data_IF_127438013161
#
_entry.id   IF_127438013161
#
_cell.length_a   1.000
_cell.length_b   1.000
_cell.length_c   1.000
_cell.angle_alpha   90.00
_cell.angle_beta   90.00
_cell.angle_gamma   90.00
#
_symmetry.space_group_name_H-M   'P 1'
#
loop_
_entity.id
_entity.type
_entity.pdbx_description
1 polymer ?
#
# COMPACT_ATOMS: atom_id res chain seq x y z
N UNK A 1 -19.20 -7.35 -19.22
CA UNK A 1 -19.06 -5.59 -19.09
C UNK A 1 -17.63 -4.73 -19.41
N UNK A 2 -16.87 -4.97 -19.78
CA UNK A 2 -15.35 -3.95 -19.46
C UNK A 2 -15.39 -3.18 -19.38
N UNK A 3 -14.42 -2.78 -17.68
CA UNK A 3 -14.31 -1.86 -17.17
C UNK A 3 -13.02 -1.46 -17.79
N UNK A 4 -13.37 0.04 -18.23
CA UNK A 4 -12.72 1.16 -19.20
C UNK A 4 -11.86 2.04 -17.98
N UNK A 5 -10.75 1.55 -18.24
CA UNK A 5 -9.67 2.28 -16.86
C UNK A 5 -8.87 3.14 -17.97
N UNK A 6 -8.96 4.62 -17.87
CA UNK A 6 -7.84 5.29 -18.40
C UNK A 6 -6.65 5.27 -18.40
N UNK A 7 -6.15 4.43 -19.18
CA UNK A 7 -4.79 4.11 -19.07
C UNK A 7 -4.27 4.59 -19.81
N UNK A 8 -4.17 5.57 -21.19
CA UNK A 8 -3.31 6.21 -21.94
C UNK A 8 -2.72 7.07 -21.73
N UNK A 9 -1.82 7.62 -21.62
CA UNK A 9 -0.67 8.96 -21.05
C UNK A 9 -1.83 10.46 -21.14
N UNK A 10 -2.58 10.19 -22.34
CA UNK A 10 -3.87 11.12 -22.64
C UNK A 10 -4.66 11.63 -21.49
N UNK A 11 -4.94 10.54 -20.37
CA UNK A 11 -5.59 10.37 -19.45
C UNK A 11 -4.91 10.43 -17.81
N UNK A 12 -3.60 10.62 -18.16
CA UNK A 12 -3.13 10.60 -16.65
C UNK A 12 -3.87 11.75 -15.66
N UNK A 13 -4.40 11.56 -14.60
CA UNK A 13 -4.78 12.21 -13.35
C UNK A 13 -3.95 13.72 -13.36
N UNK A 14 -4.17 15.14 -13.81
CA UNK A 14 -3.53 15.89 -14.07
C UNK A 14 -3.02 16.54 -12.94
N UNK A 15 -4.25 16.17 -12.02
CA UNK A 15 -3.96 16.58 -10.29
C UNK A 15 -4.50 15.65 -9.12
N UNK A 16 -4.05 15.95 -8.32
CA UNK A 16 -4.54 15.07 -6.70
C UNK A 16 -5.74 14.70 -6.68
N UNK A 17 -6.71 15.92 -7.30
CA UNK A 17 -8.59 15.52 -6.49
C UNK A 17 -8.46 14.96 -8.47
N UNK A 18 -7.63 15.32 -9.49
CA UNK A 18 -8.54 14.29 -10.18
C UNK A 18 -7.91 12.18 -10.20
N UNK A 19 -6.96 12.29 -9.64
CA UNK A 19 -6.73 10.92 -9.17
C UNK A 19 -7.69 10.55 -8.01
N UNK A 20 -8.06 11.31 -6.92
CA UNK A 20 -8.70 10.40 -6.36
C UNK A 20 -9.86 10.04 -6.64
N UNK A 21 -10.77 11.02 -7.97
CA UNK A 21 -11.65 10.76 -8.38
C UNK A 21 -11.60 9.62 -9.36
N UNK A 22 -10.30 9.46 -9.97
CA UNK A 22 -9.93 8.00 -10.93
C UNK A 22 -10.13 6.93 -9.61
N UNK A 23 -9.41 7.01 -8.57
CA UNK A 23 -9.62 5.86 -7.35
C UNK A 23 -10.91 5.52 -7.10
N UNK A 24 -11.81 6.69 -6.49
CA UNK A 24 -12.97 5.71 -6.52
C UNK A 24 -13.64 5.53 -7.44
N UNK A 25 -13.90 5.82 -8.76
CA UNK A 25 -14.43 5.47 -10.01
C UNK A 25 -14.18 3.79 -10.25
N UNK A 26 -12.69 3.07 -9.78
CA UNK A 26 -12.16 2.12 -9.95
C UNK A 26 -12.98 1.30 -8.22
N UNK A 27 -13.00 1.99 -7.64
CA UNK A 27 -13.14 1.17 -6.52
C UNK A 27 -14.87 0.99 -6.26
N UNK A 28 -15.74 1.79 -7.04
CA UNK A 28 -17.01 1.91 -7.41
C UNK A 28 -17.02 0.86 -8.30
N UNK A 29 -16.66 0.41 -8.94
CA UNK A 29 -17.15 -0.79 -10.09
C UNK A 29 -16.17 -1.65 -9.67
N UNK A 30 -15.48 -1.80 -8.65
CA UNK A 30 -15.16 -3.55 -8.38
C UNK A 30 -15.70 -3.86 -7.39
N UNK A 31 -16.11 -3.11 -6.26
CA UNK A 31 -16.96 -2.88 -5.22
C UNK A 31 -18.08 -3.87 -5.65
N UNK A 32 -18.75 -2.98 -6.67
CA UNK A 32 -20.12 -3.57 -7.57
C UNK A 32 -20.48 -5.01 -7.95
N UNK A 33 -18.89 -5.64 -8.31
CA UNK A 33 -18.98 -6.68 -9.00
C UNK A 33 -18.38 -7.79 -7.40
N UNK A 34 -18.28 -7.24 -6.60
CA UNK A 34 -17.45 -7.75 -5.59
C UNK A 34 -16.13 -8.51 -5.81
N UNK A 35 -15.17 -7.82 -6.76
CA UNK A 35 -13.75 -7.95 -6.49
C UNK A 35 -13.07 -7.73 -5.99
N UNK A 36 -12.09 -8.79 -5.65
CA UNK A 36 -11.23 -8.28 -4.07
C UNK A 36 -10.12 -7.26 -4.74
N UNK A 37 -9.68 -7.26 -5.74
CA UNK A 37 -8.83 -5.97 -6.31
C UNK A 37 -9.19 -4.72 -6.00
N UNK A 38 -10.74 -4.41 -5.26
CA UNK A 38 -11.17 -3.28 -5.30
C UNK A 38 -10.58 -2.71 -3.58
N UNK A 39 -9.82 -3.81 -3.09
CA UNK A 39 -9.81 -3.59 -1.78
C UNK A 39 -8.45 -2.47 -1.00
N UNK A 40 -7.80 -2.97 -2.10
CA UNK A 40 -6.18 -1.62 -2.45
C UNK A 40 -6.33 -0.01 -2.55
N UNK A 41 -7.41 -0.30 -3.79
CA UNK A 41 -7.49 1.22 -4.37
C UNK A 41 -8.48 1.69 -3.16
N UNK A 42 -9.15 1.42 -2.45
CA UNK A 42 -10.31 2.06 -1.27
C UNK A 42 -9.45 2.41 -0.61
N UNK A 43 -8.38 1.65 0.28
CA UNK A 43 -7.60 2.01 1.14
C UNK A 43 -6.58 3.44 0.19
N UNK A 44 -6.35 3.50 -0.66
CA UNK A 44 -5.65 4.27 -1.22
C UNK A 44 -6.18 5.76 -2.03
N UNK A 45 -7.64 5.14 -2.18
CA UNK A 45 -7.64 6.97 -2.20
C UNK A 45 -8.50 7.36 -0.40
N UNK A 46 -8.05 6.69 0.37
CA UNK A 46 -8.43 7.21 1.94
C UNK A 46 -7.19 8.05 2.31
N UNK A 47 -5.75 7.66 1.63
CA UNK A 47 -4.34 8.10 1.59
C UNK A 47 -4.78 9.18 0.94
N UNK A 48 -5.08 9.19 -0.42
CA UNK A 48 -5.09 9.99 -1.21
C UNK A 48 -5.73 11.59 -0.99
N UNK A 49 -6.52 11.37 -0.23
CA UNK A 49 -7.78 12.28 0.24
C UNK A 49 -6.92 13.07 1.65
N UNK A 50 -6.11 12.42 2.38
CA UNK A 50 -5.52 13.04 2.92
C UNK A 50 -4.22 13.56 2.69
N UNK A 51 -3.81 13.42 1.75
CA UNK A 51 -2.40 14.17 1.34
C UNK A 51 -3.27 15.12 0.52
N UNK A 52 -4.54 15.73 -0.41
CA UNK A 52 -5.14 16.53 -1.04
C UNK A 52 -5.70 17.67 0.45
N UNK A 53 -6.41 16.82 1.87
CA UNK A 53 -6.41 17.83 3.05
C UNK A 53 -5.51 18.56 3.08
N UNK A 54 -4.09 18.22 3.24
CA UNK A 54 -2.62 18.92 3.71
C UNK A 54 -2.02 19.80 2.79
N UNK A 55 -2.29 19.33 0.90
CA UNK A 55 -2.05 20.32 0.59
C UNK A 55 -2.79 21.59 0.15
N UNK A 56 -4.13 21.48 0.51
CA UNK A 56 -4.91 22.67 0.72
C UNK A 56 -5.63 22.99 2.12
N UNK A 57 -5.06 22.63 3.17
CA UNK A 57 -5.45 23.35 4.27
C UNK A 57 -4.54 24.88 4.89
N UNK A 58 -3.77 25.26 3.80
CA UNK A 58 -2.77 26.56 3.61
C UNK A 58 -2.16 26.16 4.98
N UNK A 59 -1.35 25.06 5.50
CA UNK A 59 -0.35 25.03 6.74
C UNK A 59 0.78 25.42 6.59
N UNK A 60 1.24 24.85 5.16
CA UNK A 60 2.49 24.65 4.20
C UNK A 60 2.66 23.33 5.23
N UNK A 61 2.31 22.26 5.21
CA UNK A 61 2.44 20.68 5.65
C UNK A 61 3.89 20.36 5.01
N UNK A 62 3.73 20.57 3.59
CA UNK A 62 4.45 20.09 2.71
C UNK A 62 5.81 21.46 1.97
N UNK A 63 6.85 21.15 2.12
CA UNK A 63 7.75 21.68 1.70
C UNK A 63 7.74 22.36 0.11
N UNK A 64 7.82 21.39 -0.63
CA UNK A 64 8.09 21.18 -2.09
C UNK A 64 6.05 20.37 -2.43
N UNK A 65 5.34 21.47 -2.39
CA UNK A 65 3.87 20.94 -2.64
C UNK A 65 3.73 20.64 -4.00
N UNK A 66 4.15 20.99 -5.21
CA UNK A 66 4.19 20.59 -6.41
C UNK A 66 5.44 19.18 -6.67
N UNK A 67 6.04 19.00 -5.70
CA UNK A 67 6.28 17.66 -5.88
C UNK A 67 5.62 16.75 -5.36
N UNK A 68 4.44 16.85 -4.33
CA UNK A 68 3.83 15.95 -3.77
C UNK A 68 2.32 15.69 -5.10
N UNK A 69 2.04 17.43 -4.94
CA UNK A 69 0.78 16.98 -6.28
C UNK A 69 1.11 16.20 -7.48
N UNK A 70 2.20 16.61 -8.11
CA UNK A 70 2.49 15.66 -9.39
C UNK A 70 3.40 14.50 -9.05
N UNK A 71 3.64 14.23 -7.83
CA UNK A 71 3.92 12.65 -7.06
C UNK A 71 2.27 11.69 -6.95
N UNK A 72 1.61 12.13 -6.46
CA UNK A 72 0.11 11.43 -6.51
C UNK A 72 -0.34 11.28 -7.88
N UNK A 73 -0.63 12.00 -9.32
CA UNK A 73 -0.68 11.54 -10.37
C UNK A 73 -0.20 11.00 -10.79
N UNK A 74 1.28 10.90 -10.89
CA UNK A 74 2.14 9.63 -11.35
C UNK A 74 1.99 8.23 -10.72
N UNK A 75 1.91 8.50 -9.81
CA UNK A 75 1.98 7.22 -8.45
C UNK A 75 0.98 6.53 -8.81
N UNK A 76 -0.56 6.91 -8.84
CA UNK A 76 -1.77 6.81 -9.29
C UNK A 76 -2.21 6.14 -10.70
N UNK A 77 -0.86 7.09 -11.68
CA UNK A 77 -1.16 6.35 -12.81
C UNK A 77 -0.61 4.97 -12.83
N UNK A 78 0.40 4.57 -11.86
CA UNK A 78 0.85 3.56 -12.28
C UNK A 78 0.58 2.54 -11.85
N UNK A 79 -0.18 2.59 -10.78
CA UNK A 79 -1.57 1.77 -10.33
C UNK A 79 -2.48 1.30 -11.33
N UNK A 80 -2.97 2.86 -11.68
CA UNK A 80 -4.45 2.48 -12.88
C UNK A 80 -3.73 1.44 -13.80
N UNK A 81 -2.40 1.77 -14.74
CA UNK A 81 -2.01 0.72 -15.77
C UNK A 81 -1.76 -0.77 -15.13
N UNK A 82 -1.36 -1.11 -14.40
CA UNK A 82 -1.18 -2.60 -13.67
C UNK A 82 -2.59 -3.10 -13.23
N UNK A 83 -3.63 -2.57 -13.33
CA UNK A 83 -4.91 -2.82 -12.98
C UNK A 83 -5.49 -3.39 -13.92
N UNK A 84 -5.16 -1.89 -15.15
CA UNK A 84 -5.62 -2.50 -16.55
C UNK A 84 -5.03 -3.24 -17.47
N UNK A 85 -3.68 -3.88 -16.77
CA UNK A 85 -3.06 -4.51 -17.61
C UNK A 85 -4.15 -6.12 -16.82
N UNK A 86 -4.37 -6.46 -15.98
CA UNK A 86 -4.47 -7.15 -15.03
C UNK A 86 -6.10 -7.73 -15.41
N UNK A 87 -7.01 -6.73 -15.69
CA UNK A 87 -8.57 -6.92 -16.10
C UNK A 87 -7.68 -7.32 -17.75
N UNK A 88 -7.25 -6.57 -18.42
CA UNK A 88 -6.90 -7.24 -20.28
C UNK A 88 -6.06 -8.89 -20.08
N UNK A 89 -5.61 -9.14 -19.24
CA UNK A 89 -4.78 -10.61 -18.92
C UNK A 89 -3.38 -10.07 -19.81
N UNK A 90 -3.04 -9.05 -19.34
CA UNK A 90 -1.50 -8.75 -19.67
C UNK A 90 -0.71 -8.96 -18.68
N UNK A 91 0.40 -9.41 -18.65
CA UNK A 91 1.36 -9.67 -17.79
C UNK A 91 2.05 -8.38 -17.21
N UNK A 92 1.97 -8.16 -15.74
CA UNK A 92 2.74 -7.46 -15.23
C UNK A 92 3.99 -6.92 -15.46
N UNK A 93 4.77 -5.87 -15.36
CA UNK A 93 6.47 -5.85 -15.28
C UNK A 93 6.90 -5.72 -13.64
N UNK A 94 6.09 -6.33 -12.46
CA UNK A 94 6.57 -6.62 -11.45
C UNK A 94 5.72 -7.56 -11.26
N UNK A 95 6.52 -8.63 -10.52
CA UNK A 95 6.31 -9.94 -9.74
C UNK A 95 5.29 -9.76 -8.49
N UNK A 96 5.52 -8.79 -7.89
CA UNK A 96 4.78 -8.25 -6.96
C UNK A 96 3.00 -7.72 -6.76
N UNK A 97 3.18 -7.46 -8.30
CA UNK A 97 1.51 -6.92 -8.85
C UNK A 97 0.94 -8.46 -9.61
N UNK A 98 1.81 -9.60 -10.10
CA UNK A 98 1.42 -10.70 -10.75
C UNK A 98 0.89 -11.64 -9.79
N UNK A 99 1.81 -11.35 -8.72
CA UNK A 99 1.62 -12.41 -7.22
C UNK A 99 0.00 -11.64 -6.87
N UNK A 100 -0.37 -10.58 -6.43
CA UNK A 100 -0.98 -9.48 -5.83
C UNK A 100 -2.59 -9.88 -6.67
N UNK A 101 -2.35 -9.73 -7.70
CA UNK A 101 -3.89 -9.71 -8.88
C UNK A 101 -4.25 -11.78 -9.20
N UNK A 102 -3.62 -12.61 -8.98
CA UNK A 102 -3.24 -14.37 -9.35
C UNK A 102 -4.08 -14.31 -7.86
N UNK A 103 -3.54 -14.01 -6.81
CA UNK A 103 -4.22 -14.20 -5.59
C UNK A 103 -5.65 -13.60 -5.70
N UNK A 104 -5.88 -12.72 -5.85
CA UNK A 104 -6.82 -11.56 -6.11
C UNK A 104 -8.13 -12.44 -6.95
N UNK A 105 -7.52 -12.99 -8.03
CA UNK A 105 -8.42 -14.16 -9.34
C UNK A 105 -8.91 -15.78 -8.75
N UNK A 106 -7.71 -15.57 -7.75
CA UNK A 106 -8.33 -16.99 -6.68
C UNK A 106 -9.31 -16.84 -5.78
N UNK A 107 -9.75 -15.92 -5.19
CA UNK A 107 -10.53 -15.19 -4.02
C UNK A 107 -10.21 -16.29 -2.49
N UNK A 108 -8.87 -16.19 -2.90
CA UNK A 108 -8.96 -17.23 -1.55
C UNK A 108 -8.87 -16.63 0.06
N UNK A 109 -7.99 -15.11 -0.30
CA UNK A 109 -7.61 -14.17 0.64
C UNK A 109 -8.63 -13.37 1.79
N UNK A 110 -8.34 -12.94 2.64
CA UNK A 110 -9.47 -12.02 3.33
C UNK A 110 -9.00 -10.38 2.62
N UNK A 111 -10.05 -9.56 2.52
CA UNK A 111 -9.70 -8.32 1.96
C UNK A 111 -8.42 -7.53 2.16
N UNK A 112 -8.43 -7.60 3.72
CA UNK A 112 -6.81 -7.30 4.28
C UNK A 112 -5.74 -7.48 3.53
N UNK A 113 -6.00 -9.11 3.12
CA UNK A 113 -4.72 -9.84 2.69
C UNK A 113 -4.09 -9.07 1.08
N UNK A 114 -5.43 -8.69 0.26
CA UNK A 114 -5.86 -8.14 -0.66
C UNK A 114 -4.83 -6.65 -0.74
N UNK A 115 -5.38 -5.53 0.06
CA UNK A 115 -4.63 -4.21 0.53
C UNK A 115 -3.70 -4.18 0.44
N UNK A 116 -3.28 -5.04 1.47
CA UNK A 116 -1.75 -5.43 1.84
C UNK A 116 -0.91 -5.78 0.93
N UNK A 117 -1.23 -6.98 -0.06
CA UNK A 117 -0.01 -7.05 -1.14
C UNK A 117 -0.45 -5.98 -2.18
N UNK A 118 -1.66 -5.24 -3.01
CA UNK A 118 -1.25 -4.07 -3.53
C UNK A 118 -0.59 -3.08 -2.96
N UNK A 119 -0.68 -2.52 -1.56
CA UNK A 119 0.38 -1.74 -0.84
C UNK A 119 1.76 -2.09 -1.12
N UNK A 120 2.12 -3.58 -0.88
CA UNK A 120 3.29 -3.50 -0.91
C UNK A 120 3.85 -3.63 -2.40
N UNK A 121 3.21 -3.93 -3.36
CA UNK A 121 3.99 -3.89 -4.79
C UNK A 121 3.74 -2.29 -5.32
N UNK A 122 3.10 -1.52 -4.86
CA UNK A 122 2.86 -0.18 -5.30
C UNK A 122 4.04 0.18 -3.98
N UNK A 123 4.41 0.34 -3.26
CA UNK A 123 5.48 1.28 -2.30
C UNK A 123 6.96 0.23 -2.47
N UNK A 124 6.60 -0.90 -2.88
CA UNK A 124 8.01 -1.21 -2.68
C UNK A 124 8.99 -1.35 -4.49
N UNK A 125 7.48 -1.20 -5.85
CA UNK A 125 8.36 -0.96 -6.97
C UNK A 125 7.87 0.41 -7.61
N UNK A 126 6.35 0.27 -7.80
CA UNK A 126 5.95 1.88 -8.59
C UNK A 126 6.43 3.05 -7.58
N UNK A 127 6.69 3.43 -6.38
CA UNK A 127 6.80 4.60 -5.47
C UNK A 127 8.51 5.01 -5.88
N UNK A 128 9.45 4.15 -6.17
CA UNK A 128 10.55 4.89 -6.70
C UNK A 128 10.59 5.24 -8.28
N UNK A 129 10.15 4.41 -8.62
CA UNK A 129 10.12 4.56 -10.14
C UNK A 129 9.17 6.15 -10.26
N UNK A 130 8.17 5.96 -9.60
CA UNK A 130 7.44 7.89 -9.23
C UNK A 130 8.14 8.39 -8.94
N UNK A 131 8.62 8.63 -7.89
CA UNK A 131 9.51 9.72 -7.34
C UNK A 131 10.51 9.76 -8.17
N UNK A 132 11.48 9.58 -9.00
CA UNK A 132 12.47 9.43 -9.85
C UNK A 132 11.39 9.79 -11.18
N UNK A 133 10.64 9.61 -11.54
CA UNK A 133 9.96 10.79 -12.69
C UNK A 133 9.95 11.86 -12.51
N UNK A 134 9.10 12.56 -11.43
CA UNK A 134 8.92 13.62 -10.75
C UNK A 134 10.13 14.46 -10.35
N UNK A 135 11.11 13.45 -9.90
CA UNK A 135 12.69 14.58 -9.48
C UNK A 135 13.15 14.92 -10.71
N UNK A 136 13.02 14.28 -12.08
CA UNK A 136 13.82 14.47 -13.30
C UNK A 136 12.47 15.53 -13.87
N UNK A 137 11.54 15.46 -13.98
CA UNK A 137 10.60 16.13 -14.53
C UNK A 137 10.35 17.61 -14.21
N UNK A 138 10.80 17.69 -12.96
CA UNK A 138 10.86 18.64 -11.79
C UNK A 138 12.57 19.32 -12.29
N UNK A 139 13.50 18.70 -12.84
CA UNK A 139 14.60 19.06 -12.97
C UNK A 139 15.55 19.41 -11.96
N UNK A 140 15.12 18.24 -10.78
CA UNK A 140 16.16 18.52 -9.12
C UNK A 140 17.11 17.32 -8.99
N UNK A 141 17.17 16.86 -10.48
CA UNK A 141 18.23 15.21 -10.30
C UNK A 141 19.29 15.71 -9.74
N UNK A 142 20.19 17.06 -9.66
CA UNK A 142 21.36 17.50 -9.24
C UNK A 142 20.76 18.47 -8.16
N UNK A 143 19.80 19.18 -7.73
CA UNK A 143 20.03 19.35 -6.69
C UNK A 143 19.80 19.09 -5.11
N UNK A 144 20.96 19.29 -4.63
CA UNK A 144 20.78 18.52 -3.01
C UNK A 144 19.32 19.39 -2.70
N UNK A 145 19.50 20.65 -2.20
CA UNK A 145 18.69 21.43 -1.62
C UNK A 145 17.27 21.02 -2.18
N UNK A 146 16.57 20.81 -3.47
CA UNK A 146 15.83 20.31 -3.31
C UNK A 146 15.10 18.86 -3.00
N UNK A 147 16.07 18.41 -3.59
CA UNK A 147 15.73 16.42 -2.93
C UNK A 147 15.68 16.44 -1.35
N UNK A 148 16.36 17.26 -0.43
CA UNK A 148 16.08 17.73 0.77
C UNK A 148 14.93 17.67 1.15
N UNK A 149 14.18 18.80 0.32
CA UNK A 149 12.77 19.29 0.88
C UNK A 149 11.95 18.21 0.16
N UNK A 150 11.97 17.51 -0.81
CA UNK A 150 11.18 16.84 -1.33
C UNK A 150 11.39 15.38 -0.46
N UNK A 151 12.77 14.84 0.33
CA UNK A 151 12.82 13.85 1.41
C UNK A 151 12.06 14.08 2.25
N UNK A 152 12.00 15.35 2.81
CA UNK A 152 11.22 15.87 4.34
C UNK A 152 9.60 15.45 3.37
N UNK A 153 9.09 15.70 2.65
CA UNK A 153 8.06 15.99 2.23
C UNK A 153 7.26 14.37 1.86
N UNK A 154 8.18 13.14 1.18
CA UNK A 154 8.29 12.15 1.56
C UNK A 154 7.99 11.34 3.45
N UNK A 155 9.29 11.50 3.63
CA UNK A 155 9.03 10.89 5.07
C UNK A 155 7.16 11.96 5.73
N UNK A 156 6.88 12.86 5.52
CA UNK A 156 6.22 13.81 6.51
C UNK A 156 4.30 12.98 6.00
N UNK A 157 4.48 12.38 5.12
CA UNK A 157 2.96 11.11 4.18
C UNK A 157 3.40 10.15 5.32
N UNK A 158 4.40 9.84 5.84
CA UNK A 158 4.34 8.82 6.87
C UNK A 158 3.38 9.13 8.36
N UNK A 159 3.07 9.74 8.61
CA UNK A 159 2.24 10.53 9.45
C UNK A 159 0.60 10.31 9.02
N UNK A 160 1.02 10.85 7.66
CA UNK A 160 -0.52 10.95 6.95
C UNK A 160 -1.44 9.33 6.95
N UNK A 161 -0.16 7.93 6.31
CA UNK A 161 -0.41 6.52 6.41
C UNK A 161 -1.15 6.52 7.77
N UNK A 162 -0.71 6.83 9.24
CA UNK A 162 -0.62 6.78 10.60
C UNK A 162 -2.57 7.66 10.54
N UNK A 163 -2.48 8.48 10.44
CA UNK A 163 -3.85 9.13 10.25
C UNK A 163 -4.50 8.16 9.36
N UNK A 164 -4.45 7.95 8.23
CA UNK A 164 -5.22 6.88 7.21
C UNK A 164 -5.98 5.70 7.98
N UNK A 165 -4.94 5.20 8.67
CA UNK A 165 -5.23 3.72 9.41
C UNK A 165 -6.99 3.38 9.71
N UNK A 166 -7.46 3.80 11.17
CA UNK A 166 -8.54 3.75 11.12
C UNK A 166 -9.84 3.86 10.55
N UNK A 167 -9.85 5.02 9.17
CA UNK A 167 -10.34 4.65 8.45
C UNK A 167 -10.42 3.75 7.16
N UNK A 168 -9.04 3.40 7.10
CA UNK A 168 -9.19 2.47 6.01
C UNK A 168 -9.70 1.14 6.37
N UNK A 169 -9.18 0.87 7.73
CA UNK A 169 -9.85 -0.78 8.46
C UNK A 169 -10.92 -0.36 8.39
N UNK A 170 -11.88 0.87 8.57
CA UNK A 170 -13.31 0.47 8.87
C UNK A 170 -14.07 0.63 7.08
N UNK A 171 -12.94 0.61 6.33
CA UNK A 171 -13.59 0.49 5.06
C UNK A 171 -13.55 -0.86 4.44
N UNK A 172 -12.69 -1.70 4.53
CA UNK A 172 -11.99 -2.61 4.73
C UNK A 172 -13.64 -3.85 5.48
N UNK A 173 -13.88 -3.90 6.45
CA UNK A 173 -14.89 -3.97 7.39
C UNK A 173 -15.83 -3.60 6.51
N UNK A 174 -16.36 -2.41 6.08
CA UNK A 174 -17.89 -2.00 5.74
C UNK A 174 -17.65 -2.35 3.94
N UNK A 175 -17.11 -2.27 3.40
CA UNK A 175 -17.16 -2.42 1.91
C UNK A 175 -16.71 -3.65 1.44
N UNK A 176 -16.01 -4.26 2.10
CA UNK A 176 -14.90 -5.55 1.53
C UNK A 176 -15.50 -6.47 2.36
N UNK A 177 -16.42 -6.79 3.58
CA UNK A 177 -16.72 -7.90 4.10
C UNK A 177 -15.26 -8.09 4.90
N UNK A 178 -14.42 -7.93 4.80
CA UNK A 178 -13.37 -8.62 6.10
C UNK A 178 -13.76 -9.09 7.20
N UNK A 179 -14.32 -10.50 7.22
CA UNK A 179 -14.79 -11.02 8.34
C UNK A 179 -13.29 -11.44 9.53
N UNK A 180 -12.04 -11.46 9.25
CA UNK A 180 -10.99 -11.49 10.12
C UNK A 180 -11.20 -10.36 11.11
N UNK A 181 -11.48 -9.07 10.45
CA UNK A 181 -11.49 -7.83 10.72
C UNK A 181 -12.21 -7.49 12.06
N UNK A 182 -13.22 -8.11 11.44
CA UNK A 182 -14.97 -8.18 12.34
C UNK A 182 -14.75 -9.00 13.74
N UNK A 183 -13.53 -9.97 13.25
CA UNK A 183 -13.58 -11.27 14.77
C UNK A 183 -12.31 -10.37 15.60
N UNK A 184 -11.59 -9.41 15.38
CA UNK A 184 -10.22 -8.81 15.95
C UNK A 184 -11.31 -7.61 16.69
N UNK A 185 -11.20 -7.32 18.09
CA UNK A 185 -10.92 -6.02 19.06
C UNK A 185 -10.62 -4.87 18.52
N UNK A 186 -11.36 -3.79 18.50
CA UNK A 186 -10.32 -2.25 17.84
C UNK A 186 -9.36 -1.69 18.67
N UNK A 187 -9.24 -2.62 20.02
CA UNK A 187 -8.01 -2.69 20.64
C UNK A 187 -6.88 -3.34 20.03
N UNK A 188 -6.89 -4.52 19.65
CA UNK A 188 -5.92 -5.25 19.14
C UNK A 188 -5.57 -4.79 17.76
N UNK A 189 -6.56 -4.06 16.95
CA UNK A 189 -6.23 -3.62 15.49
C UNK A 189 -5.49 -2.36 15.89
N UNK A 190 -5.64 -1.83 17.13
CA UNK A 190 -5.35 -0.09 17.41
C UNK A 190 -3.72 -0.53 17.65
N UNK A 191 -3.05 -2.12 18.44
CA UNK A 191 -1.79 -2.54 19.21
C UNK A 191 -1.35 -3.22 17.97
N UNK A 192 -1.68 -3.35 16.77
CA UNK A 192 -1.04 -3.67 15.30
C UNK A 192 -0.20 -2.45 14.87
N UNK A 193 -1.26 -1.41 15.11
CA UNK A 193 -1.00 -0.12 13.84
C UNK A 193 0.48 0.45 13.93
N UNK A 194 1.26 0.69 15.55
CA UNK A 194 2.20 1.36 15.15
C UNK A 194 3.27 0.00 14.21
N UNK A 195 3.21 -1.29 14.60
CA UNK A 195 4.02 -2.32 13.70
C UNK A 195 4.06 -1.97 12.56
N UNK A 196 2.66 -1.89 12.12
CA UNK A 196 2.86 -2.03 10.69
C UNK A 196 3.07 -0.75 9.95
N UNK A 197 2.83 0.87 10.58
CA UNK A 197 3.75 1.31 10.43
C UNK A 197 4.98 1.76 10.52
N UNK A 198 6.05 0.60 11.05
CA UNK A 198 7.14 0.89 10.89
C UNK A 198 7.54 0.26 9.96
N UNK A 199 7.00 -0.57 9.40
CA UNK A 199 7.15 -1.91 8.22
C UNK A 199 7.00 -0.59 7.15
N UNK A 200 5.81 -0.05 6.95
CA UNK A 200 5.49 0.91 5.79
C UNK A 200 6.61 1.86 5.84
N UNK A 201 7.69 2.60 7.09
CA UNK A 201 8.32 3.16 7.18
C UNK A 201 9.33 3.11 6.48
N UNK A 202 10.00 1.86 6.99
CA UNK A 202 11.37 0.76 6.61
C UNK A 202 11.11 0.81 4.79
N UNK A 203 9.89 0.43 4.41
CA UNK A 203 9.84 0.27 2.76
C UNK A 203 10.08 1.63 2.05
N UNK A 204 9.45 2.78 2.61
CA UNK A 204 9.57 4.22 2.33
C UNK A 204 11.00 4.74 2.08
N UNK A 205 11.81 4.36 3.07
CA UNK A 205 13.03 4.50 3.09
C UNK A 205 14.00 3.49 2.59
N UNK A 206 13.54 2.45 1.94
CA UNK A 206 14.77 1.76 1.23
C UNK A 206 13.78 2.71 -0.38
N UNK A 207 12.75 2.64 -0.78
CA UNK A 207 12.26 3.10 -1.55
C UNK A 207 12.88 4.62 -2.16
N UNK A 208 13.39 5.49 -1.33
CA UNK A 208 14.25 6.99 -1.29
C UNK A 208 15.53 6.48 -1.73
N UNK A 209 15.95 5.12 -1.56
CA UNK A 209 17.41 5.06 -1.92
C UNK A 209 17.82 4.38 -3.01
N UNK A 210 16.64 3.61 -3.43
CA UNK A 210 16.33 3.08 -4.66
C UNK A 210 15.86 4.30 -5.86
N UNK A 211 15.63 5.31 -5.48
CA UNK A 211 15.25 6.53 -6.47
C UNK A 211 16.59 7.21 -6.55
N UNK A 212 17.28 7.51 -5.39
CA UNK A 212 18.69 8.10 -5.58
C UNK A 212 19.50 6.64 -6.45
N UNK A 213 19.61 5.62 -6.28
CA UNK A 213 20.40 4.61 -7.11
C UNK A 213 19.92 4.75 -8.97
N UNK A 214 18.92 4.83 -8.93
CA UNK A 214 18.13 5.04 -10.20
C UNK A 214 18.29 6.18 -11.16
N UNK A 215 18.78 7.35 -9.88
CA UNK A 215 19.38 8.95 -10.69
C UNK A 215 20.59 9.25 -10.66
N UNK A 216 21.38 7.91 -10.42
CA UNK A 216 22.66 7.75 -10.29
C UNK A 216 23.30 6.61 -11.31
N UNK A 217 22.35 5.74 -12.18
CA UNK A 217 22.68 4.84 -13.10
C UNK A 217 22.73 5.62 -14.42
N UNK A 218 23.82 5.97 -14.43
CA UNK A 218 24.48 6.49 -16.02
C UNK A 218 24.16 5.31 -17.11
N UNK A 219 24.03 4.02 -17.34
CA UNK A 219 23.75 2.57 -18.45
C UNK A 219 22.40 2.13 -18.16
N UNK A 220 22.09 1.87 -18.90
CA UNK A 220 20.71 0.92 -19.00
C UNK A 220 21.09 -0.33 -17.87
N UNK A 221 22.04 -0.91 -18.03
CA UNK A 221 22.13 -1.91 -17.55
C UNK A 221 22.49 -1.47 -15.85
N UNK A 222 22.74 -0.71 -15.46
CA UNK A 222 22.94 -0.35 -14.24
C UNK A 222 21.24 0.61 -13.46
N UNK A 223 20.11 0.93 -14.83
CA UNK A 223 19.30 1.15 -14.29
C UNK A 223 18.49 -0.14 -14.33
N UNK A 224 18.67 -0.96 -15.08
CA UNK A 224 17.76 -2.83 -15.23
C UNK A 224 18.17 -3.49 -13.77
N UNK A 225 19.33 -3.32 -13.30
CA UNK A 225 20.09 -4.01 -12.02
C UNK A 225 18.95 -3.51 -10.80
N UNK A 226 19.04 -2.01 -10.89
CA UNK A 226 18.26 -1.64 -10.06
C UNK A 226 16.53 -1.84 -9.76
N UNK A 227 15.91 -2.17 -10.99
CA UNK A 227 14.67 -2.36 -11.54
C UNK A 227 14.51 -3.63 -10.66
N UNK A 228 15.34 -4.45 -10.89
CA UNK A 228 15.42 -5.90 -10.54
C UNK A 228 15.32 -6.08 -9.24
N UNK A 229 16.15 -5.64 -8.82
CA UNK A 229 16.45 -5.76 -6.96
C UNK A 229 15.34 -4.98 -6.77
N UNK A 230 14.51 -3.96 -6.92
CA UNK A 230 12.73 -3.91 -6.60
C UNK A 230 12.06 -4.54 -6.95
N UNK A 231 12.20 -5.34 -7.50
CA UNK A 231 10.96 -6.45 -8.19
C UNK A 231 11.32 -7.76 -7.42
N UNK A 232 12.78 -8.28 -7.06
CA UNK A 232 13.00 -9.04 -6.23
C UNK A 232 12.27 -8.88 -4.80
N UNK A 233 12.64 -7.42 -4.30
CA UNK A 233 11.92 -6.86 -2.67
C UNK A 233 10.34 -6.63 -2.77
N UNK A 234 9.55 -6.68 -4.18
CA UNK A 234 8.55 -6.68 -4.26
C UNK A 234 7.50 -8.25 -4.15
N UNK A 235 8.20 -8.85 -4.67
CA UNK A 235 7.84 -10.19 -4.82
C UNK A 235 8.52 -11.67 -3.72
N UNK A 236 9.47 -10.64 -2.98
CA UNK A 236 10.00 -11.27 -1.66
C UNK A 236 8.70 -11.27 -0.35
N UNK A 237 8.23 -10.18 -0.39
CA UNK A 237 7.21 -9.27 0.90
C UNK A 237 5.96 -9.88 0.31
N UNK A 238 5.51 -9.66 -1.29
CA UNK A 238 4.67 -10.34 -1.58
C UNK A 238 4.19 -11.49 -1.02
N UNK A 239 5.07 -12.11 -1.54
CA UNK A 239 5.19 -14.09 -0.94
C UNK A 239 5.10 -14.07 0.19
N UNK A 240 5.97 -13.17 1.65
CA UNK A 240 5.33 -13.57 2.74
C UNK A 240 4.12 -12.88 3.38
N UNK A 241 3.65 -12.02 2.45
CA UNK A 241 2.01 -11.37 2.81
C UNK A 241 1.10 -12.61 2.77
N UNK A 242 1.39 -13.36 1.59
CA UNK A 242 0.19 -13.96 1.46
C UNK A 242 0.23 -15.44 2.39
N UNK A 243 2.01 -16.00 2.30
CA UNK A 243 1.79 -17.35 3.04
C UNK A 243 1.51 -16.93 4.90
N UNK A 244 1.14 -15.92 5.25
CA UNK A 244 0.75 -15.27 6.70
C UNK A 244 -0.68 -15.25 6.41
N UNK A 245 -0.85 -14.50 5.41
CA UNK A 245 -2.58 -14.30 5.15
C UNK A 245 -3.31 -15.91 5.12
N UNK A 246 -2.59 -16.69 4.32
CA UNK A 246 -3.48 -18.29 4.01
C UNK A 246 -2.93 -19.14 4.93
N UNK A 247 -2.23 -19.11 6.24
CA UNK A 247 -2.46 -19.23 7.77
C UNK A 247 -3.21 -18.47 8.58
N UNK A 248 -3.84 -17.15 8.13
CA UNK A 248 -4.91 -16.96 9.19
C UNK A 248 -5.71 -17.16 8.24
N UNK A 249 -6.06 -17.27 7.59
CA UNK A 249 -7.54 -17.19 6.98
C UNK A 249 -7.87 -18.81 7.29
N UNK A 250 -7.05 -19.87 7.14
CA UNK A 250 -7.53 -21.06 7.66
C UNK A 250 -7.55 -21.15 8.97
N UNK A 251 -7.05 -20.75 10.36
CA UNK A 251 -7.10 -20.21 11.28
C UNK A 251 -8.88 -19.94 11.44
N UNK A 252 -9.65 -18.53 10.95
CA UNK A 252 -10.24 -18.17 10.84
C UNK A 252 -11.39 -18.89 10.28
N UNK A 253 -11.45 -19.81 9.38
CA UNK A 253 -12.40 -20.63 8.65
C UNK A 253 -12.27 -22.12 9.58
N UNK A 254 -11.29 -22.27 10.65
CA UNK A 254 -11.87 -23.39 11.53
C UNK A 254 -11.93 -22.89 13.00
N UNK A 255 -11.98 -22.04 13.83
CA UNK A 255 -11.94 -21.62 14.30
C UNK A 255 -12.93 -20.15 14.91
N UNK A 256 -13.47 -19.70 13.81
CA UNK A 256 -13.77 -18.47 13.71
C UNK A 256 -15.11 -18.61 13.97
N UNK A 257 -16.06 -19.72 13.59
CA UNK A 257 -17.60 -19.75 14.84
C UNK A 257 -17.24 -19.85 16.18
N UNK A 258 -16.38 -20.58 16.43
CA UNK A 258 -15.61 -20.95 18.23
C UNK A 258 -15.30 -19.40 18.87
N UNK A 259 -15.11 -18.83 18.01
CA UNK A 259 -14.30 -16.85 18.61
C UNK A 259 -15.43 -16.08 18.56
N UNK A 260 -16.57 -16.31 17.68
CA UNK A 260 -17.48 -15.41 17.81
C UNK A 260 -18.60 -15.88 18.73
N UNK A 261 -18.73 -17.08 18.96
CA UNK A 261 -19.62 -17.34 20.00
C UNK A 261 -18.84 -17.69 20.95
N UNK A 262 -17.25 -17.12 21.68
CA UNK A 262 -16.98 -16.79 22.79
C UNK A 262 -16.72 -15.27 22.76
N UNK A 263 -16.32 -14.39 21.74
CA UNK A 263 -16.59 -13.24 21.97
C UNK A 263 -18.54 -12.61 22.90
N UNK A 264 -19.18 -13.10 22.02
CA UNK A 264 -20.87 -13.11 22.41
C UNK A 264 -20.86 -13.14 23.77
N UNK A 265 -20.47 -14.68 24.08
CA UNK A 265 -20.71 -15.04 25.49
C UNK A 265 -20.01 -14.86 26.77
N UNK A 266 -18.91 -13.67 25.91
CA UNK A 266 -17.75 -13.76 27.36
C UNK A 266 -17.26 -12.02 27.15
N UNK A 267 -18.00 -11.50 25.98
CA UNK A 267 -17.55 -9.88 26.09
C UNK A 267 -17.61 -8.99 26.99
N UNK A 268 -18.21 -9.14 28.14
CA UNK A 268 -18.48 -8.40 29.07
C UNK A 268 -16.94 -8.31 30.52
N UNK A 269 -16.58 -10.14 30.42
CA UNK A 269 -15.62 -10.50 31.47
C UNK A 269 -14.04 -10.28 30.79
N UNK A 270 -13.70 -9.99 29.67
CA UNK A 270 -12.39 -10.02 29.13
C UNK A 270 -12.20 -8.53 28.39
N UNK A 271 -13.10 -7.84 29.11
CA UNK A 271 -12.40 -6.20 28.87
C UNK A 271 -11.43 -5.98 30.63
N UNK A 272 -11.15 -7.03 31.46
CA UNK A 272 -9.75 -5.86 32.44
C UNK A 272 -8.65 -7.17 31.96
N UNK A 273 -8.34 -8.00 31.15
CA UNK A 273 -7.16 -9.14 30.97
C UNK A 273 -6.37 -7.88 29.88
N UNK A 274 -5.18 -6.95 30.14
CA UNK A 274 -4.36 -6.56 29.64
C UNK A 274 -3.26 -7.50 29.18
N UNK A 275 -3.65 -8.68 28.21
CA UNK A 275 -2.46 -9.73 28.06
C UNK A 275 -1.60 -9.35 26.43
N UNK A 276 -0.34 -9.53 26.35
CA UNK A 276 0.28 -8.93 25.43
C UNK A 276 -0.23 -10.41 24.56
N UNK A 277 -0.01 -10.42 23.21
CA UNK A 277 -0.21 -12.10 22.62
C UNK A 277 1.34 -12.08 22.43
N UNK A 278 1.55 -13.21 22.93
CA UNK A 278 3.08 -13.82 23.11
C UNK A 278 3.92 -14.31 21.87
N UNK A 279 3.16 -14.48 20.59
CA UNK A 279 3.66 -15.27 19.78
C UNK A 279 3.85 -13.96 18.73
N UNK A 280 3.52 -13.00 18.12
CA UNK A 280 3.96 -11.91 17.28
C UNK A 280 5.33 -11.02 18.05
N UNK A 281 5.88 -11.45 18.74
CA UNK A 281 7.54 -11.00 19.46
C UNK A 281 8.04 -11.80 18.87
N UNK A 282 7.95 -13.08 18.86
CA UNK A 282 9.61 -14.28 18.95
C UNK A 282 9.81 -14.14 17.35
N UNK A 283 8.94 -13.85 16.27
CA UNK A 283 9.43 -13.94 14.77
C UNK A 283 10.48 -12.99 14.07
N UNK A 284 10.05 -11.59 14.87
CA UNK A 284 11.33 -10.44 14.60
C UNK A 284 12.47 -10.48 14.69
N UNK A 285 13.16 -10.70 15.27
CA UNK A 285 14.57 -10.63 16.25
C UNK A 285 15.61 -11.27 15.41
N UNK A 286 15.56 -11.94 13.76
CA UNK A 286 16.40 -12.78 12.71
C UNK A 286 16.23 -12.00 11.28
N UNK A 287 16.14 -10.60 11.46
CA UNK A 287 16.89 -9.74 9.85
C UNK A 287 17.78 -8.86 10.59
N UNK A 288 18.42 -9.05 11.22
CA UNK A 288 19.48 -8.07 11.55
C UNK A 288 20.86 -8.78 10.16
N UNK A 289 20.78 -7.42 9.39
CA UNK A 289 21.81 -7.30 8.10
C UNK A 289 22.92 -7.24 9.23
N UNK A 290 24.20 -8.29 8.52
CA UNK A 290 25.39 -8.16 8.89
C UNK A 290 26.04 -7.19 7.96
N UNK A 291 26.36 -5.85 8.13
CA UNK A 291 27.39 -5.05 8.12
C UNK A 291 28.30 -5.54 7.44
N UNK A 292 28.80 -5.97 6.24
CA UNK A 292 30.39 -6.02 5.67
C UNK A 292 30.54 -6.18 4.31
#
# INVERSE_FOLDING_TARGET
>A
MLITIPASESQRPATPEAALAALHHVVARLSSVQDPRGAFPDVYAVITQKVIERLNDGSGYFHAPEFISMLVGVFTTRYLQTLDWSLRGVPQDCRGWDLAYQLAAQDSLPATAHAVLGISAHINYDLALGIHEVVVRLGAAGDQARLEQFKHDHDAVNALLAASFPESMRRLREVHGCSLLQLLPDAAVEQLTPHLLQVLSGWRDDVWHNMLDLLDATSAAGRAAVISRMDDRAAEAGATIAQHSTVSAWLVRLFGPGIRFWNTATGPFFRGLRAPVPWLAGHYRRVTYAAT
#
